data_IF_985340421682
#
_entry.id   IF_985340421682
#
_cell.length_a   1.000
_cell.length_b   1.000
_cell.length_c   1.000
_cell.angle_alpha   90.00
_cell.angle_beta   90.00
_cell.angle_gamma   90.00
#
_symmetry.space_group_name_H-M   'P 1'
#
loop_
_entity.id
_entity.type
_entity.pdbx_description
1 polymer ?
#
# COMPACT_ATOMS: atom_id res chain seq x y z
N UNK A 1 -50.30 5.74 19.34
CA UNK A 1 -50.17 5.65 17.60
C UNK A 1 -49.49 6.24 16.90
N UNK A 2 -49.04 7.73 17.12
CA UNK A 2 -47.78 8.64 16.64
C UNK A 2 -46.67 8.33 17.27
N UNK A 3 -46.60 7.41 18.24
CA UNK A 3 -44.76 7.06 18.33
C UNK A 3 -44.10 5.64 18.06
N UNK A 4 -45.19 5.13 17.36
CA UNK A 4 -44.88 3.96 16.45
C UNK A 4 -44.41 4.17 14.96
N UNK A 5 -45.37 5.24 14.24
CA UNK A 5 -45.20 5.42 13.46
C UNK A 5 -43.71 6.57 13.34
N UNK A 6 -42.98 7.21 14.23
CA UNK A 6 -41.95 8.15 13.95
C UNK A 6 -41.07 6.72 13.95
N UNK A 7 -41.10 5.86 14.88
CA UNK A 7 -40.16 5.09 15.33
C UNK A 7 -40.00 4.03 13.61
N UNK A 8 -40.62 3.69 13.02
CA UNK A 8 -40.93 2.85 11.62
C UNK A 8 -39.71 3.94 10.37
N UNK A 9 -40.49 5.26 10.63
CA UNK A 9 -39.86 6.31 10.14
C UNK A 9 -38.12 5.99 10.38
N UNK A 10 -37.75 6.32 11.17
CA UNK A 10 -36.82 6.68 11.54
C UNK A 10 -35.83 5.13 11.61
N UNK A 11 -36.17 3.57 11.42
CA UNK A 11 -35.76 2.93 10.70
C UNK A 11 -35.83 2.64 9.48
N UNK A 12 -36.31 3.13 9.23
CA UNK A 12 -36.32 3.38 7.50
C UNK A 12 -35.43 4.05 6.85
N UNK A 13 -35.09 5.34 7.77
CA UNK A 13 -33.98 5.75 7.29
C UNK A 13 -32.74 5.88 7.81
N UNK A 14 -32.38 5.25 8.99
CA UNK A 14 -31.27 4.35 9.16
C UNK A 14 -31.21 2.91 8.34
N UNK A 15 -32.14 2.23 8.15
CA UNK A 15 -31.77 1.48 7.24
C UNK A 15 -31.09 1.59 5.53
N UNK A 16 -31.90 2.85 5.00
CA UNK A 16 -31.31 2.92 3.49
C UNK A 16 -29.82 3.98 3.75
N UNK A 17 -29.72 4.77 5.01
CA UNK A 17 -28.38 5.19 5.23
C UNK A 17 -27.33 4.09 5.22
N UNK A 18 -27.63 2.91 6.12
CA UNK A 18 -26.65 2.06 6.05
C UNK A 18 -26.38 0.96 4.98
N UNK A 19 -27.24 0.78 3.89
CA UNK A 19 -27.07 0.71 2.67
C UNK A 19 -26.48 1.63 1.93
N UNK A 20 -26.78 2.51 1.76
CA UNK A 20 -25.59 3.62 1.48
C UNK A 20 -24.08 3.86 1.40
N UNK A 21 -24.25 3.15 3.10
CA UNK A 21 -22.60 3.26 3.38
C UNK A 21 -21.75 1.88 3.08
N UNK A 22 -22.82 1.49 3.36
CA UNK A 22 -22.04 -0.57 2.49
C UNK A 22 -22.02 -0.66 1.33
N UNK A 23 -22.91 0.09 0.55
CA UNK A 23 -22.37 0.20 -1.40
C UNK A 23 -21.51 1.44 -1.44
N UNK A 24 -21.17 2.30 -0.92
CA UNK A 24 -19.92 3.23 -1.24
C UNK A 24 -18.52 2.34 -0.30
N UNK A 25 -18.72 1.54 0.77
CA UNK A 25 -17.59 0.69 1.24
C UNK A 25 -17.40 -0.67 0.11
N UNK A 26 -18.48 -0.90 -0.34
CA UNK A 26 -18.32 -2.31 -1.37
C UNK A 26 -18.03 -1.53 -2.79
N UNK A 27 -18.23 -0.37 -3.39
CA UNK A 27 -17.55 0.34 -4.38
C UNK A 27 -15.94 0.59 -4.02
N UNK A 28 -15.84 0.97 -3.05
CA UNK A 28 -13.90 1.26 -2.59
C UNK A 28 -13.49 0.11 -2.89
N UNK A 29 -13.89 -1.39 -2.38
CA UNK A 29 -13.03 -2.04 -2.12
C UNK A 29 -12.74 -2.53 -3.66
N UNK A 30 -14.33 -3.03 -4.58
CA UNK A 30 -14.13 -3.04 -5.42
C UNK A 30 -12.98 -2.39 -6.10
N UNK A 31 -13.07 -1.36 -6.72
CA UNK A 31 -12.22 -0.19 -7.29
C UNK A 31 -11.00 -0.47 -6.96
N UNK A 32 -10.30 -0.82 -5.89
CA UNK A 32 -9.02 -0.72 -5.87
C UNK A 32 -8.61 -2.00 -6.09
N UNK A 33 -9.43 -3.21 -5.66
CA UNK A 33 -9.45 -5.20 -6.63
C UNK A 33 -8.97 -4.88 -7.97
N UNK A 34 -9.73 -4.30 -8.28
CA UNK A 34 -10.05 -4.04 -10.07
C UNK A 34 -8.61 -3.66 -10.41
N UNK A 35 -8.43 -1.88 -9.73
CA UNK A 35 -6.94 -1.59 -10.11
C UNK A 35 -6.19 -2.38 -10.00
N UNK A 36 -5.64 -3.20 -8.74
CA UNK A 36 -5.04 -3.97 -8.42
C UNK A 36 -4.47 -5.29 -9.77
N UNK A 37 -5.96 -6.01 -9.92
CA UNK A 37 -5.64 -6.80 -10.81
C UNK A 37 -5.42 -6.14 -12.38
N UNK A 38 -5.79 -5.09 -12.73
CA UNK A 38 -5.50 -4.98 -14.39
C UNK A 38 -4.16 -4.30 -14.33
N UNK A 39 -3.56 -3.70 -13.46
CA UNK A 39 -2.68 -3.07 -13.10
C UNK A 39 -1.34 -4.22 -13.19
N UNK A 40 -1.63 -5.41 -12.41
CA UNK A 40 -0.91 -6.23 -12.64
C UNK A 40 -0.66 -6.95 -13.27
N UNK A 41 -1.67 -7.33 -14.54
CA UNK A 41 -1.77 -8.03 -15.11
C UNK A 41 -0.44 -7.04 -15.95
N UNK A 42 -1.49 -5.54 -16.44
CA UNK A 42 -0.13 -4.88 -17.13
C UNK A 42 1.07 -4.65 -17.06
N UNK A 43 1.56 -4.62 -15.77
CA UNK A 43 2.62 -4.36 -15.78
C UNK A 43 3.54 -6.23 -15.28
N UNK A 44 3.23 -7.29 -15.55
CA UNK A 44 3.29 -8.37 -16.20
C UNK A 44 3.52 -8.36 -17.60
N UNK A 45 2.76 -7.97 -18.20
CA UNK A 45 3.20 -7.99 -19.53
C UNK A 45 4.08 -6.83 -20.38
N UNK A 46 4.50 -5.89 -19.57
CA UNK A 46 5.53 -5.28 -19.83
C UNK A 46 6.88 -5.32 -19.31
N UNK A 47 6.49 -6.38 -18.43
CA UNK A 47 8.08 -7.45 -17.95
C UNK A 47 8.52 -8.76 -18.46
N UNK A 48 7.14 -8.81 -19.94
CA UNK A 48 7.32 -9.94 -20.96
C UNK A 48 8.31 -9.57 -21.82
N UNK A 49 9.83 -10.34 -22.41
CA UNK A 49 10.04 -9.90 -23.31
C UNK A 49 9.18 -10.06 -25.11
N UNK A 50 8.97 -8.81 -25.40
CA UNK A 50 8.32 -8.33 -26.35
C UNK A 50 7.11 -9.18 -27.42
N UNK A 51 5.95 -8.71 -26.52
CA UNK A 51 4.98 -8.46 -28.01
C UNK A 51 4.05 -6.87 -27.65
N UNK A 52 4.40 -5.99 -28.49
CA UNK A 52 3.22 -4.49 -27.96
C UNK A 52 2.40 -4.51 -28.57
N UNK A 53 1.23 -4.80 -27.54
CA UNK A 53 0.02 -3.75 -27.52
C UNK A 53 -0.38 -2.58 -26.31
N UNK A 54 -0.50 -1.68 -26.81
CA UNK A 54 -0.38 -0.58 -25.75
C UNK A 54 -2.02 -0.73 -25.20
N UNK A 55 -2.19 -1.21 -24.13
CA UNK A 55 -3.24 -1.33 -23.10
C UNK A 55 -3.12 0.33 -22.40
N UNK A 56 -3.50 0.79 -22.81
CA UNK A 56 -3.83 2.52 -22.06
C UNK A 56 -4.47 1.84 -20.99
N UNK A 57 -3.51 1.74 -19.97
CA UNK A 57 -3.99 2.43 -18.56
C UNK A 57 -3.38 3.68 -18.46
N UNK A 58 -4.60 4.23 -18.17
CA UNK A 58 -5.07 5.97 -17.47
C UNK A 58 -3.06 6.03 -17.00
N UNK A 59 -2.45 7.34 -17.41
CA UNK A 59 -1.70 7.61 -16.68
C UNK A 59 -1.08 7.93 -15.49
N UNK A 60 -1.75 6.94 -14.66
CA UNK A 60 -0.73 6.24 -13.09
C UNK A 60 0.49 5.88 -13.22
N UNK A 61 1.23 6.49 -13.15
CA UNK A 61 3.14 5.60 -13.08
C UNK A 61 3.34 4.32 -12.22
N UNK A 62 2.59 3.44 -12.95
CA UNK A 62 3.31 2.12 -11.90
C UNK A 62 4.67 1.98 -12.03
N UNK A 63 5.15 2.45 -10.79
CA UNK A 63 6.41 2.51 -10.13
C UNK A 63 6.80 1.06 -10.02
N UNK A 64 6.07 0.72 -9.54
CA UNK A 64 6.81 -0.85 -9.53
C UNK A 64 5.75 -1.84 -8.63
N UNK A 65 6.23 -3.40 -8.26
CA UNK A 65 5.61 -3.83 -7.05
C UNK A 65 6.49 -4.16 -6.16
N UNK A 66 6.11 -4.15 -4.71
CA UNK A 66 6.32 -5.18 -4.00
C UNK A 66 6.04 -6.09 -2.91
N UNK A 67 6.31 -7.16 -2.75
CA UNK A 67 6.12 -8.04 -2.30
C UNK A 67 6.91 -9.04 -1.26
N UNK A 68 5.93 -9.58 -0.42
CA UNK A 68 6.65 -10.45 0.85
C UNK A 68 5.88 -11.47 0.80
N UNK A 69 6.26 -12.95 0.29
CA UNK A 69 5.96 -14.08 0.02
C UNK A 69 5.28 -14.56 0.82
N UNK A 70 5.93 -14.61 1.85
CA UNK A 70 5.54 -15.56 3.72
C UNK A 70 4.29 -14.73 4.01
N UNK A 71 4.11 -14.01 3.82
CA UNK A 71 2.63 -13.08 4.20
C UNK A 71 1.66 -12.99 3.15
N UNK A 72 1.73 -13.57 2.20
CA UNK A 72 0.77 -13.08 1.03
C UNK A 72 0.52 -11.89 0.47
N UNK A 73 1.44 -11.03 0.92
CA UNK A 73 1.85 -9.67 0.55
C UNK A 73 2.24 -9.40 -0.75
N UNK A 74 1.18 -9.01 -1.92
CA UNK A 74 1.80 -8.61 -3.32
C UNK A 74 0.86 -7.22 -3.70
N UNK A 75 1.98 -5.83 -3.86
CA UNK A 75 1.23 -4.82 -4.20
C UNK A 75 1.71 -4.05 -5.20
N UNK A 76 0.76 -3.80 -6.46
CA UNK A 76 1.31 -2.38 -7.42
C UNK A 76 1.88 -1.20 -6.19
N UNK A 77 2.85 -0.68 -6.37
CA UNK A 77 3.26 0.61 -6.29
C UNK A 77 3.36 1.50 -7.46
N UNK A 78 2.68 2.54 -6.92
CA UNK A 78 2.74 3.87 -7.80
C UNK A 78 3.66 5.50 -7.42
N UNK A 79 3.80 6.10 -7.85
CA UNK A 79 4.47 7.24 -7.98
C UNK A 79 3.97 7.91 -6.93
N UNK A 80 4.26 8.65 -5.54
CA UNK A 80 3.97 9.08 -4.57
C UNK A 80 3.05 8.64 -3.69
N UNK A 81 2.33 9.51 -2.56
CA UNK A 81 1.81 8.89 -1.12
C UNK A 81 0.65 9.85 -1.14
N UNK A 82 0.15 10.20 -2.35
CA UNK A 82 -1.87 11.13 -2.53
C UNK A 82 -2.63 10.05 -1.74
N UNK A 83 -3.83 10.47 -1.23
CA UNK A 83 -5.21 10.48 -0.90
C UNK A 83 -5.48 9.29 -2.03
N UNK A 84 -5.61 9.95 -3.28
CA UNK A 84 -5.98 8.96 -4.20
C UNK A 84 -5.18 7.63 -4.79
N UNK A 85 -3.44 7.84 -4.77
CA UNK A 85 -2.93 6.73 -4.82
C UNK A 85 -2.95 5.78 -3.86
N UNK A 86 -3.10 6.09 -2.33
CA UNK A 86 -3.37 5.08 -1.20
C UNK A 86 -4.49 4.40 -1.39
N UNK A 87 -5.14 4.91 -1.71
CA UNK A 87 -6.49 4.37 -1.96
C UNK A 87 -6.72 2.57 -2.87
N UNK A 88 -5.49 3.07 -3.96
CA UNK A 88 -5.70 1.90 -4.87
C UNK A 88 -4.54 1.12 -4.90
N UNK A 89 -3.71 1.92 -3.97
CA UNK A 89 -2.25 0.73 -4.55
C UNK A 89 -0.92 1.53 -3.06
N UNK A 90 -0.12 0.93 -3.03
CA UNK A 90 0.85 1.18 -1.98
C UNK A 90 1.90 2.38 -2.94
N UNK A 91 2.66 3.60 -2.59
CA UNK A 91 3.23 4.50 -3.19
C UNK A 91 4.21 4.72 -2.27
N UNK A 92 5.48 4.96 -3.49
CA UNK A 92 6.45 5.70 -3.22
C UNK A 92 6.50 7.01 -2.85
N UNK A 93 7.31 7.06 -1.81
CA UNK A 93 7.70 8.17 -1.20
C UNK A 93 8.56 9.11 -2.19
N UNK A 94 7.66 10.49 -3.07
CA UNK A 94 8.40 11.31 -3.31
C UNK A 94 10.08 11.87 -2.97
N UNK A 95 11.33 11.42 -3.17
CA UNK A 95 12.37 12.28 -2.81
C UNK A 95 12.98 10.74 -2.35
N UNK A 96 12.61 9.80 -1.83
CA UNK A 96 13.43 9.05 -1.09
C UNK A 96 14.24 8.16 -2.70
N UNK A 97 15.16 7.31 -2.65
CA UNK A 97 16.14 6.42 -3.50
C UNK A 97 14.90 5.80 -4.30
N UNK A 98 15.47 5.35 -5.56
CA UNK A 98 15.13 3.91 -6.32
C UNK A 98 16.17 2.90 -6.36
N UNK A 99 15.09 1.65 -6.46
CA UNK A 99 16.02 0.14 -6.34
C UNK A 99 17.09 0.43 -7.07
N UNK A 100 18.17 -0.49 -6.38
CA UNK A 100 19.63 -0.71 -7.47
C UNK A 100 20.36 0.14 -7.73
N UNK A 101 20.25 2.06 -6.70
CA UNK A 101 20.68 3.45 -6.20
C UNK A 101 21.23 2.84 -4.92
N UNK A 102 22.37 3.64 -4.69
CA UNK A 102 22.32 3.69 -2.97
C UNK A 102 21.64 5.00 -2.33
N UNK A 103 21.10 4.77 -1.18
CA UNK A 103 19.86 5.59 -0.59
C UNK A 103 19.14 4.56 0.26
N UNK A 104 18.17 5.06 0.29
CA UNK A 104 16.86 4.46 1.36
C UNK A 104 15.38 4.60 0.47
N UNK A 105 15.29 3.66 -0.33
CA UNK A 105 14.27 3.58 -0.94
C UNK A 105 12.77 3.88 -0.23
N UNK A 106 11.65 4.64 0.07
CA UNK A 106 10.53 4.46 0.93
C UNK A 106 9.45 4.24 0.16
N UNK A 107 8.75 3.58 0.96
CA UNK A 107 7.26 2.86 -0.20
C UNK A 107 5.97 2.90 1.38
N UNK A 108 5.33 3.97 1.23
CA UNK A 108 3.97 3.93 2.38
C UNK A 108 3.01 3.07 1.39
N UNK A 109 2.35 2.62 2.44
CA UNK A 109 0.73 2.01 2.36
C UNK A 109 -0.51 2.13 3.60
N UNK A 110 -1.61 1.43 3.34
CA UNK A 110 -2.30 1.83 4.22
C UNK A 110 -2.58 0.52 5.33
N UNK A 111 -2.69 0.82 6.83
CA UNK A 111 -2.73 -0.59 7.46
C UNK A 111 -3.37 -1.37 7.02
N UNK A 112 -4.50 -0.98 6.97
CA UNK A 112 -6.09 -1.95 7.07
C UNK A 112 -6.35 -2.08 5.64
N UNK A 113 -5.62 -2.29 4.24
CA UNK A 113 -5.61 -2.82 3.04
C UNK A 113 -4.65 -3.52 2.83
N UNK A 114 -3.66 -2.36 1.63
CA UNK A 114 -1.99 -3.14 1.20
C UNK A 114 -1.11 -3.77 2.37
N UNK A 115 -0.98 -2.99 3.54
CA UNK A 115 0.10 -3.10 4.51
C UNK A 115 -0.49 -3.75 5.51
N UNK A 116 -1.96 -4.73 5.57
CA UNK A 116 -2.22 -5.19 6.79
C UNK A 116 -1.18 -6.83 6.75
N UNK A 117 -1.07 -7.26 5.91
CA UNK A 117 0.38 -8.42 5.96
C UNK A 117 1.26 -8.38 7.16
N UNK A 118 1.31 -6.67 6.79
CA UNK A 118 2.93 -5.86 7.50
C UNK A 118 3.05 -5.91 9.34
N UNK A 119 1.83 -6.36 9.65
CA UNK A 119 1.30 -6.72 11.42
C UNK A 119 2.34 -7.88 11.45
N UNK A 120 2.77 -8.86 10.67
CA UNK A 120 3.29 -10.16 11.14
C UNK A 120 4.53 -10.10 10.31
N UNK A 121 4.98 -9.02 9.50
CA UNK A 121 6.48 -9.02 9.91
C UNK A 121 7.44 -9.22 11.00
N UNK A 122 8.35 -10.07 10.52
CA UNK A 122 9.57 -9.91 11.39
C UNK A 122 11.27 -9.83 10.64
N UNK A 123 12.06 -9.87 11.62
CA UNK A 123 13.31 -10.14 11.19
C UNK A 123 13.84 -11.13 10.16
N UNK A 124 14.83 -11.37 9.38
CA UNK A 124 15.16 -12.40 8.32
C UNK A 124 13.98 -12.30 6.78
N UNK A 125 12.25 -11.88 7.08
CA UNK A 125 12.04 -11.71 6.12
C UNK A 125 12.33 -10.67 4.88
N UNK A 126 12.25 -11.71 3.84
CA UNK A 126 12.41 -11.03 2.22
C UNK A 126 11.75 -10.27 1.69
N UNK A 127 11.70 -8.95 1.29
CA UNK A 127 10.64 -8.58 1.01
C UNK A 127 11.67 -8.10 -0.75
N UNK A 128 10.67 -8.23 -1.62
CA UNK A 128 11.41 -8.37 -3.01
C UNK A 128 10.13 -7.02 -3.37
N UNK A 129 10.95 -5.78 -4.43
CA UNK A 129 10.27 -4.96 -5.05
C UNK A 129 10.98 -5.08 -6.49
N UNK A 130 10.34 -5.06 -7.70
CA UNK A 130 10.41 -5.53 -9.07
C UNK A 130 9.91 -4.12 -9.78
N UNK A 131 10.88 -3.78 -10.43
CA UNK A 131 10.19 -2.60 -11.18
C UNK A 131 10.89 -2.86 -12.60
N UNK A 132 10.78 -2.02 -13.17
CA UNK A 132 11.51 -2.22 -15.25
C UNK A 132 12.59 -2.14 -15.16
N UNK A 133 13.37 -2.08 -14.15
CA UNK A 133 14.71 -2.06 -13.41
C UNK A 133 15.27 -3.81 -13.05
N UNK A 134 14.36 -4.56 -13.19
CA UNK A 134 14.69 -5.44 -12.32
C UNK A 134 14.05 -5.74 -10.80
N UNK A 135 14.47 -7.08 -10.11
CA UNK A 135 13.66 -7.52 -8.91
C UNK A 135 15.02 -7.33 -8.17
N UNK A 136 14.38 -6.47 -7.41
CA UNK A 136 15.38 -6.65 -5.92
C UNK A 136 14.88 -6.40 -4.57
N UNK A 137 16.01 -7.18 -4.04
CA UNK A 137 15.74 -8.20 -2.65
C UNK A 137 15.91 -7.35 -1.38
N UNK A 138 15.31 -7.41 -0.45
CA UNK A 138 15.53 -6.83 0.59
C UNK A 138 16.05 -7.37 1.94
N UNK A 139 16.62 -8.03 2.85
CA UNK A 139 16.10 -8.41 4.41
C UNK A 139 15.53 -7.71 5.41
N UNK A 140 14.48 -8.17 5.75
CA UNK A 140 14.54 -7.33 6.92
C UNK A 140 15.05 -7.41 8.42
N UNK A 141 15.97 -6.45 8.50
CA UNK A 141 16.80 -5.93 10.10
C UNK A 141 15.75 -5.50 10.95
N UNK A 142 15.11 -4.57 11.24
CA UNK A 142 14.61 -3.90 12.00
C UNK A 142 13.20 -3.80 11.22
N UNK A 143 11.84 -3.56 12.71
CA UNK A 143 10.71 -3.19 12.93
C UNK A 143 10.51 -2.68 13.93
N UNK A 144 10.26 -0.99 13.70
CA UNK A 144 10.16 0.10 14.69
C UNK A 144 8.47 0.54 14.78
N UNK A 145 8.32 1.34 16.10
CA UNK A 145 7.56 2.29 15.61
C UNK A 145 7.67 3.55 16.40
N UNK A 146 7.38 4.13 15.11
CA UNK A 146 7.92 5.62 15.16
C UNK A 146 7.07 6.82 15.90
N UNK A 147 7.14 7.95 15.91
CA UNK A 147 5.99 9.37 15.65
C UNK A 147 5.65 9.68 14.53
N UNK A 148 4.61 10.33 13.89
CA UNK A 148 4.25 11.08 12.84
C UNK A 148 5.77 11.47 12.23
N UNK A 149 5.95 12.85 12.56
CA UNK A 149 6.99 13.72 12.87
C UNK A 149 8.51 12.92 12.44
N UNK A 150 8.56 11.44 13.00
CA UNK A 150 10.38 10.89 12.48
C UNK A 150 9.89 10.67 11.42
N UNK A 151 10.97 11.77 10.69
CA UNK A 151 10.86 11.33 9.17
C UNK A 151 12.22 11.16 9.00
N UNK A 152 13.05 10.61 10.05
CA UNK A 152 15.29 9.84 9.93
C UNK A 152 14.59 9.15 9.72
N UNK A 153 13.48 8.38 9.62
CA UNK A 153 13.63 6.97 8.99
C UNK A 153 13.86 6.53 7.67
N UNK A 154 13.50 7.67 6.69
CA UNK A 154 13.82 7.82 5.38
C UNK A 154 14.98 8.78 4.98
N UNK A 155 15.94 8.82 5.75
CA UNK A 155 16.67 9.71 5.61
C UNK A 155 17.32 8.96 4.89
N UNK A 156 18.63 9.53 3.91
CA UNK A 156 19.70 9.07 3.09
C UNK A 156 20.72 7.99 3.69
N UNK A 157 20.53 6.56 3.37
CA UNK A 157 21.58 5.68 3.93
C UNK A 157 23.13 5.69 2.35
N UNK A 158 24.06 5.53 2.81
CA UNK A 158 24.98 5.08 1.89
C UNK A 158 24.83 3.83 1.42
N UNK A 159 23.88 2.52 2.02
CA UNK A 159 23.98 1.41 1.45
C UNK A 159 22.37 1.66 0.83
N UNK A 160 22.24 0.14 0.04
CA UNK A 160 21.08 0.45 -0.43
C UNK A 160 20.00 -0.43 0.70
N UNK A 161 19.02 0.64 1.00
CA UNK A 161 18.02 0.14 1.93
C UNK A 161 16.62 0.27 1.31
N UNK A 162 15.66 -0.19 2.31
CA UNK A 162 14.20 -0.39 2.06
C UNK A 162 13.39 -0.12 3.26
N UNK A 163 12.76 1.08 3.07
CA UNK A 163 11.65 1.46 4.45
C UNK A 163 10.49 1.29 3.62
N UNK A 164 9.73 0.44 4.59
CA UNK A 164 7.99 0.17 4.49
C UNK A 164 7.71 0.81 6.01
N UNK A 165 6.60 1.82 5.08
CA UNK A 165 5.99 2.58 6.12
C UNK A 165 4.17 2.67 6.02
N UNK A 166 3.99 2.51 7.38
CA UNK A 166 2.39 1.99 7.36
C UNK A 166 1.69 2.73 8.78
N UNK A 167 0.46 3.15 8.75
CA UNK A 167 0.11 3.80 10.17
C UNK A 167 -0.24 2.97 11.06
N UNK A 168 -0.03 2.93 12.25
CA UNK A 168 0.09 2.18 13.22
C UNK A 168 -0.90 2.72 14.48
N UNK A 169 -1.78 1.96 15.61
CA UNK A 169 -1.67 0.60 15.47
C UNK A 169 -2.71 0.02 14.34
N UNK A 170 -2.24 -0.98 14.21
CA UNK A 170 -3.57 -1.72 12.76
C UNK A 170 -4.49 -2.06 12.95
N UNK A 171 -5.07 -1.87 14.44
CA UNK A 171 -6.74 -1.92 14.46
C UNK A 171 -7.20 -0.56 15.35
N UNK A 172 -6.34 0.30 15.24
CA UNK A 172 -6.98 1.32 15.78
C UNK A 172 -7.70 2.15 14.62
N UNK A 173 -8.65 2.80 15.34
CA UNK A 173 -10.12 3.43 14.89
C UNK A 173 -9.56 5.08 14.70
N UNK A 174 -9.67 5.77 13.58
CA UNK A 174 -9.41 7.13 13.42
C UNK A 174 -7.90 7.67 12.58
N UNK A 175 -7.48 8.73 12.91
CA UNK A 175 -5.81 9.11 12.84
C UNK A 175 -5.17 8.28 13.36
N UNK A 176 -3.81 7.49 13.59
CA UNK A 176 -3.09 6.56 14.11
C UNK A 176 -2.23 7.68 14.62
N UNK A 177 -2.31 7.46 15.25
CA UNK A 177 -0.88 8.25 16.58
C UNK A 177 0.58 7.99 16.15
N UNK A 178 0.65 6.84 15.66
CA UNK A 178 2.07 6.30 15.10
C UNK A 178 2.51 5.64 14.10
N UNK A 179 3.49 5.22 13.89
CA UNK A 179 3.71 4.50 12.68
C UNK A 179 4.82 3.43 12.87
N UNK A 180 4.15 2.75 11.88
CA UNK A 180 5.04 1.10 11.67
C UNK A 180 5.89 1.04 11.16
N UNK A 181 7.57 0.87 10.98
CA UNK A 181 8.36 1.34 10.03
C UNK A 181 9.37 -0.68 10.41
N UNK A 182 9.08 -0.73 8.79
CA UNK A 182 10.23 -1.70 8.40
C UNK A 182 10.97 -1.62 7.85
N UNK A 183 12.03 -1.82 8.26
CA UNK A 183 13.51 -1.59 7.78
C UNK A 183 14.44 -2.88 6.95
N UNK A 184 14.81 -2.51 5.45
CA UNK A 184 15.52 -4.02 5.15
C UNK A 184 16.49 -3.50 4.64
N UNK A 185 17.39 -4.39 4.33
CA UNK A 185 18.83 -3.93 3.79
C UNK A 185 18.96 -4.74 1.96
N UNK A 186 19.37 -4.46 1.30
CA UNK A 186 19.77 -5.11 0.43
C UNK A 186 20.10 -6.32 0.09
N UNK A 187 19.76 -7.44 -0.97
CA UNK A 187 20.79 -8.87 -0.27
C UNK A 187 21.08 -9.18 -2.18
N UNK A 188 22.57 -9.52 -2.26
CA UNK A 188 23.26 -9.62 -3.22
C UNK A 188 22.98 -10.89 -3.77
#
# INVERSE_FOLDING_TARGET
>A
MKLRMRLRGVRWVLATFGVGVLGYCGYVLADAWWFQRESSVAFEAELAPVVVTPVRVAAERIWGRVAVERLGLSVIVLEGTSAATLRRAAGHIAGTAVPGEPGNVGISGHRDTFFYPLRHVRAADVVTVTTRAGAFRYRVVSVTVVQPDDTGVLDADETQVLTLVTCYPFTFIGSAPERFVVRAERVI
#
